data_IF_175994260866
#
_entry.id   IF_175994260866
#
_cell.length_a   1.000
_cell.length_b   1.000
_cell.length_c   1.000
_cell.angle_alpha   90.00
_cell.angle_beta   90.00
_cell.angle_gamma   90.00
#
_symmetry.space_group_name_H-M   'P 1'
#
loop_
_entity.id
_entity.type
_entity.pdbx_description
1 polymer ?
#
# COMPACT_ATOMS: atom_id res chain seq x y z
N UNK A 1 -9.09 -2.10 -24.80
CA UNK A 1 -9.36 -2.58 -26.21
C UNK A 1 -7.51 -2.36 -26.36
N UNK A 2 -6.73 -2.04 -25.58
CA UNK A 2 -5.41 -2.39 -25.95
C UNK A 2 -4.33 -3.54 -26.25
N UNK A 3 -5.09 -4.66 -25.43
CA UNK A 3 -4.55 -5.67 -25.10
C UNK A 3 -4.83 -6.18 -26.55
N UNK A 4 -5.99 -6.19 -26.80
CA UNK A 4 -6.31 -7.13 -28.09
C UNK A 4 -5.64 -6.60 -29.50
N UNK A 5 -5.38 -5.90 -29.45
CA UNK A 5 -4.45 -4.63 -30.49
C UNK A 5 -2.64 -5.19 -30.71
N UNK A 6 -2.45 -5.48 -29.25
CA UNK A 6 -0.88 -5.48 -29.38
C UNK A 6 -0.77 -7.14 -29.44
N UNK A 7 -1.87 -8.40 -28.61
CA UNK A 7 -2.06 -9.57 -29.06
C UNK A 7 -2.11 -9.82 -30.92
N UNK A 8 -2.58 -9.39 -31.72
CA UNK A 8 -2.96 -8.88 -32.96
C UNK A 8 -2.01 -8.65 -33.40
N UNK A 9 -0.89 -7.56 -33.55
CA UNK A 9 -0.07 -7.07 -33.95
C UNK A 9 1.39 -7.70 -33.68
N UNK A 10 1.60 -8.50 -32.10
CA UNK A 10 2.77 -9.32 -32.21
C UNK A 10 2.50 -10.81 -32.83
N UNK A 11 1.13 -11.24 -33.11
CA UNK A 11 1.21 -12.53 -34.04
C UNK A 11 1.74 -12.04 -35.58
N UNK A 12 1.18 -10.89 -36.09
CA UNK A 12 1.75 -10.35 -36.93
C UNK A 12 3.26 -10.66 -37.33
N UNK A 13 3.74 -9.76 -36.37
CA UNK A 13 5.24 -9.61 -36.07
C UNK A 13 6.00 -11.02 -35.94
N UNK A 14 5.49 -11.42 -35.55
CA UNK A 14 6.03 -13.31 -35.19
C UNK A 14 5.95 -13.86 -36.53
N UNK A 15 4.91 -13.91 -37.50
CA UNK A 15 4.82 -14.71 -38.17
C UNK A 15 5.94 -13.98 -39.51
N UNK A 16 6.41 -12.49 -39.56
CA UNK A 16 7.14 -12.29 -40.32
C UNK A 16 9.12 -12.39 -39.94
N UNK A 17 9.14 -12.50 -38.75
CA UNK A 17 9.94 -12.61 -37.76
C UNK A 17 10.40 -14.47 -38.15
N UNK A 18 9.58 -15.17 -37.87
CA UNK A 18 10.18 -16.63 -37.72
C UNK A 18 10.07 -17.05 -39.44
N UNK A 19 9.04 -16.42 -40.70
CA UNK A 19 9.58 -16.60 -42.02
C UNK A 19 10.99 -16.48 -42.25
N UNK A 20 11.62 -14.86 -42.08
CA UNK A 20 12.62 -14.56 -42.24
C UNK A 20 13.72 -15.23 -41.94
N UNK A 21 13.60 -15.77 -40.38
CA UNK A 21 14.88 -16.40 -39.81
C UNK A 21 14.55 -17.74 -40.36
N UNK A 22 13.78 -18.37 -40.90
CA UNK A 22 13.79 -19.94 -41.83
C UNK A 22 14.03 -19.80 -42.91
N UNK A 23 13.66 -18.66 -43.86
CA UNK A 23 14.70 -18.62 -44.91
C UNK A 23 15.99 -18.08 -44.79
N UNK A 24 16.31 -17.34 -44.16
CA UNK A 24 17.58 -17.51 -43.65
C UNK A 24 18.71 -18.54 -43.05
N UNK A 25 17.69 -18.82 -42.65
CA UNK A 25 18.54 -20.59 -42.39
C UNK A 25 18.68 -21.68 -43.18
N UNK A 26 17.32 -21.39 -44.49
CA UNK A 26 17.62 -22.56 -45.24
C UNK A 26 18.29 -22.19 -46.00
N UNK A 27 19.07 -21.05 -46.48
CA UNK A 27 20.04 -20.53 -47.32
C UNK A 27 21.27 -20.80 -47.08
N UNK A 28 21.44 -21.17 -45.79
CA UNK A 28 22.61 -21.48 -45.15
C UNK A 28 23.12 -23.11 -44.64
N UNK A 29 21.99 -23.83 -44.68
CA UNK A 29 21.43 -25.03 -44.35
C UNK A 29 20.64 -26.03 -45.12
N UNK A 30 20.60 -25.76 -46.61
CA UNK A 30 19.15 -26.64 -47.04
C UNK A 30 18.62 -27.49 -47.31
N UNK A 31 19.65 -28.28 -46.52
CA UNK A 31 18.84 -29.91 -46.41
C UNK A 31 18.47 -29.64 -44.66
N UNK A 32 19.10 -28.95 -43.96
CA UNK A 32 18.10 -28.76 -42.66
C UNK A 32 17.03 -28.33 -42.24
N UNK A 33 15.84 -28.71 -43.12
CA UNK A 33 14.50 -28.11 -42.67
C UNK A 33 14.31 -27.75 -41.37
N UNK A 34 13.83 -29.12 -40.86
CA UNK A 34 13.20 -29.65 -39.71
C UNK A 34 14.27 -28.49 -38.81
N UNK A 35 15.72 -28.50 -38.73
CA UNK A 35 16.15 -28.07 -37.52
C UNK A 35 15.86 -26.27 -38.06
N UNK A 36 15.51 -26.00 -39.18
CA UNK A 36 15.28 -24.53 -39.41
C UNK A 36 14.32 -24.18 -39.05
N UNK A 37 13.14 -25.25 -38.76
CA UNK A 37 11.57 -25.08 -38.79
C UNK A 37 11.83 -24.85 -37.12
N UNK A 38 12.38 -25.65 -36.48
CA UNK A 38 12.57 -25.74 -34.92
C UNK A 38 12.86 -24.17 -34.27
N UNK A 39 14.28 -24.15 -34.80
CA UNK A 39 14.61 -22.42 -34.64
C UNK A 39 14.26 -21.17 -34.82
N UNK A 40 13.46 -21.33 -36.37
CA UNK A 40 12.51 -20.27 -36.39
C UNK A 40 11.21 -19.86 -35.35
N UNK A 41 10.80 -21.63 -35.38
CA UNK A 41 8.98 -21.50 -34.22
C UNK A 41 9.56 -21.24 -32.88
N UNK A 42 10.43 -21.29 -32.71
CA UNK A 42 10.95 -20.84 -31.05
C UNK A 42 11.54 -19.55 -31.04
N UNK A 43 12.37 -18.65 -31.90
CA UNK A 43 12.12 -17.56 -31.72
C UNK A 43 10.73 -16.94 -31.94
N UNK A 44 10.10 -17.20 -33.11
CA UNK A 44 8.71 -16.81 -33.04
C UNK A 44 7.91 -17.08 -31.29
N UNK A 45 8.06 -17.96 -31.20
CA UNK A 45 7.49 -18.47 -29.85
C UNK A 45 7.45 -17.29 -28.66
N UNK A 46 9.25 -16.88 -28.49
CA UNK A 46 9.89 -16.37 -27.93
C UNK A 46 9.47 -15.07 -28.20
N UNK A 47 10.00 -14.22 -28.81
CA UNK A 47 9.20 -13.07 -29.25
C UNK A 47 7.71 -12.62 -28.69
N UNK A 48 6.98 -13.60 -28.99
CA UNK A 48 5.63 -13.02 -28.75
C UNK A 48 5.13 -13.67 -27.38
N UNK A 49 5.88 -13.64 -26.99
CA UNK A 49 6.15 -14.39 -24.85
C UNK A 49 6.75 -12.69 -24.54
N UNK A 50 7.66 -12.26 -25.03
CA UNK A 50 8.16 -10.97 -24.41
C UNK A 50 7.46 -9.71 -24.96
N UNK A 51 6.75 -9.87 -25.83
CA UNK A 51 5.77 -9.09 -26.72
C UNK A 51 4.52 -8.63 -25.34
N UNK A 52 4.07 -9.69 -25.42
CA UNK A 52 2.58 -10.05 -24.47
C UNK A 52 2.99 -10.04 -23.05
N UNK A 53 3.97 -10.06 -22.65
CA UNK A 53 4.20 -9.80 -21.17
C UNK A 53 4.57 -8.34 -20.99
N UNK A 54 5.58 -7.94 -22.10
CA UNK A 54 5.71 -6.07 -22.19
C UNK A 54 4.52 -5.40 -22.32
N UNK A 55 3.75 -5.76 -22.97
CA UNK A 55 2.45 -5.65 -22.91
C UNK A 55 1.38 -4.81 -22.09
N UNK A 56 1.46 -6.37 -20.93
CA UNK A 56 0.48 -6.83 -20.31
C UNK A 56 1.32 -5.75 -19.50
N UNK A 57 2.63 -5.68 -18.79
CA UNK A 57 3.15 -4.80 -17.80
C UNK A 57 2.80 -3.42 -18.04
N UNK A 58 2.71 -2.87 -19.36
CA UNK A 58 2.32 -1.71 -19.73
C UNK A 58 0.72 -1.27 -19.56
N UNK A 59 0.08 -2.30 -19.88
CA UNK A 59 -1.25 -2.00 -20.25
C UNK A 59 -2.25 -2.37 -18.61
N UNK A 60 -1.32 -3.10 -18.03
CA UNK A 60 -2.37 -2.74 -16.86
C UNK A 60 -2.30 -1.43 -16.67
N UNK A 61 -3.70 -0.77 -16.54
CA UNK A 61 -3.81 0.74 -15.86
C UNK A 61 -2.72 0.69 -14.77
N UNK A 62 -2.24 1.29 -14.54
CA UNK A 62 -1.44 2.15 -13.40
C UNK A 62 -3.22 1.98 -12.68
N UNK A 63 -3.03 1.24 -11.38
CA UNK A 63 -4.14 1.41 -10.62
C UNK A 63 -4.04 3.12 -10.03
N UNK A 64 -5.04 3.96 -10.26
CA UNK A 64 -4.34 4.98 -9.49
C UNK A 64 -4.25 5.09 -8.62
N UNK A 65 -3.08 5.07 -7.97
CA UNK A 65 -1.86 4.85 -7.36
C UNK A 65 -2.86 5.28 -5.61
N UNK A 66 -4.10 4.44 -4.94
CA UNK A 66 -4.61 5.21 -4.21
C UNK A 66 -3.89 5.78 -3.08
N UNK A 67 -3.61 6.75 -2.86
CA UNK A 67 -2.54 7.65 -2.90
C UNK A 67 -1.60 6.96 -1.59
N UNK A 68 -0.79 5.58 -1.84
CA UNK A 68 0.00 5.58 -0.57
C UNK A 68 0.19 7.05 0.37
N UNK A 69 -0.54 6.86 1.18
CA UNK A 69 -0.36 8.19 2.26
C UNK A 69 0.83 8.06 2.93
N UNK A 70 2.07 8.18 2.40
CA UNK A 70 3.54 7.73 2.81
C UNK A 70 3.81 9.02 3.48
N UNK A 71 3.45 9.69 4.34
CA UNK A 71 3.69 10.77 5.33
C UNK A 71 4.91 9.88 6.04
N UNK A 72 5.53 9.37 5.19
CA UNK A 72 6.77 9.03 6.29
C UNK A 72 7.09 10.53 7.54
N UNK A 73 7.21 9.84 8.59
CA UNK A 73 7.96 11.41 10.14
C UNK A 73 8.97 12.21 8.68
N UNK A 74 9.82 12.17 7.86
CA UNK A 74 10.41 12.63 7.21
C UNK A 74 9.33 13.96 6.79
N UNK A 75 9.17 15.16 7.24
CA UNK A 75 8.97 16.41 7.03
C UNK A 75 7.37 16.37 7.10
N UNK A 76 6.61 15.87 7.97
CA UNK A 76 5.34 16.08 7.80
C UNK A 76 4.52 16.82 9.15
N UNK A 77 3.87 17.52 8.94
CA UNK A 77 3.33 18.43 9.73
C UNK A 77 2.15 17.58 9.87
N UNK A 78 1.44 18.32 11.42
CA UNK A 78 -0.12 18.05 11.74
C UNK A 78 -0.74 18.18 10.41
N UNK A 79 -1.25 19.33 9.84
CA UNK A 79 -1.84 19.31 8.58
C UNK A 79 -1.94 18.59 7.59
N UNK A 80 -0.67 18.23 7.54
CA UNK A 80 -0.22 17.32 6.05
C UNK A 80 -0.99 15.84 6.81
N UNK A 81 -0.35 15.28 7.77
CA UNK A 81 -0.76 14.24 8.62
C UNK A 81 -2.53 14.17 8.48
N UNK A 82 -2.97 14.69 8.70
CA UNK A 82 -4.46 15.27 8.72
C UNK A 82 -5.51 14.87 7.65
N UNK A 83 -4.83 15.50 6.86
CA UNK A 83 -5.79 15.19 4.72
C UNK A 83 -5.12 14.01 4.53
N UNK A 84 -3.95 14.00 4.84
CA UNK A 84 -3.71 12.30 4.39
C UNK A 84 -4.32 11.35 5.25
N UNK A 85 -4.20 11.49 6.19
CA UNK A 85 -5.36 10.21 7.10
C UNK A 85 -6.88 10.57 6.47
N UNK A 86 -7.30 11.74 6.39
CA UNK A 86 -8.89 11.83 5.70
C UNK A 86 -9.29 11.00 4.45
N UNK A 87 -7.86 11.35 3.21
CA UNK A 87 -7.59 11.05 1.87
C UNK A 87 -7.74 9.53 1.79
N UNK A 88 -7.07 9.10 3.10
CA UNK A 88 -6.85 7.47 2.91
C UNK A 88 -7.85 6.66 3.07
N UNK A 89 -8.48 7.29 4.36
CA UNK A 89 -10.04 6.62 4.57
C UNK A 89 -10.71 7.29 3.58
N UNK A 90 -11.02 8.36 2.72
CA UNK A 90 -12.07 8.77 1.42
C UNK A 90 -11.65 7.42 0.40
N UNK A 91 -10.64 6.98 0.09
CA UNK A 91 -10.74 5.93 -1.05
C UNK A 91 -10.92 4.70 -0.55
N UNK A 92 -11.50 4.51 0.80
CA UNK A 92 -12.14 3.36 1.47
C UNK A 92 -13.60 3.79 0.97
N UNK A 93 -14.01 4.77 1.35
CA UNK A 93 -15.50 5.30 1.13
C UNK A 93 -15.99 5.03 -0.27
N UNK A 94 -15.01 4.56 -1.51
CA UNK A 94 -15.28 4.33 -2.40
C UNK A 94 -15.91 2.80 -2.38
N UNK A 95 -15.93 2.13 -1.34
CA UNK A 95 -15.63 0.69 -1.12
C UNK A 95 -16.95 0.29 -0.48
N UNK A 96 -17.60 1.27 0.10
CA UNK A 96 -19.15 0.59 0.64
C UNK A 96 -19.07 -0.05 1.80
N UNK A 97 -17.75 -0.08 2.89
CA UNK A 97 -17.68 -1.39 3.54
C UNK A 97 -18.52 -0.64 5.07
N UNK A 98 -17.85 0.61 5.53
CA UNK A 98 -17.82 1.22 6.72
C UNK A 98 -18.34 2.67 6.87
N UNK A 99 -18.63 3.08 8.08
CA UNK A 99 -19.56 4.54 8.36
C UNK A 99 -17.98 4.98 8.55
N UNK A 100 -17.62 5.49 7.60
CA UNK A 100 -16.02 6.79 7.75
C UNK A 100 -15.97 7.70 8.47
N UNK A 101 -17.27 8.59 8.53
CA UNK A 101 -17.55 10.14 9.08
C UNK A 101 -17.23 9.92 10.32
N UNK A 102 -17.62 9.20 11.43
CA UNK A 102 -16.91 8.97 12.42
C UNK A 102 -15.67 8.55 13.32
N UNK A 103 -14.77 8.44 12.07
CA UNK A 103 -13.29 8.18 12.28
C UNK A 103 -12.93 9.00 11.87
N UNK A 104 -13.41 10.16 10.51
CA UNK A 104 -12.70 11.16 10.01
C UNK A 104 -12.01 11.93 11.22
N UNK A 105 -10.43 12.69 10.36
CA UNK A 105 -10.31 14.20 11.64
C UNK A 105 -11.14 15.41 11.64
N UNK A 106 -11.72 15.12 11.68
CA UNK A 106 -12.82 16.93 12.13
C UNK A 106 -12.00 18.45 12.39
N UNK A 107 -10.72 18.43 13.53
CA UNK A 107 -10.27 19.36 13.62
C UNK A 107 -8.82 18.94 13.92
N UNK A 108 -7.96 19.65 14.12
CA UNK A 108 -6.34 19.49 14.65
C UNK A 108 -6.41 20.79 15.51
N UNK A 109 -6.09 20.82 16.68
CA UNK A 109 -5.55 21.63 17.74
C UNK A 109 -3.98 21.22 17.96
N UNK A 110 -3.12 22.81 17.75
CA UNK A 110 -1.87 22.85 18.25
C UNK A 110 -1.65 23.44 19.53
N UNK A 111 -1.01 22.81 20.53
CA UNK A 111 -0.54 23.44 22.25
C UNK A 111 0.37 23.67 22.34
N UNK A 112 1.33 23.65 23.04
CA UNK A 112 2.32 23.65 23.82
C UNK A 112 3.33 22.23 23.03
N UNK A 113 3.72 22.55 21.80
CA UNK A 113 4.62 21.68 20.93
C UNK A 113 3.68 20.10 20.76
N UNK A 114 2.31 19.93 20.76
CA UNK A 114 1.77 19.27 20.22
C UNK A 114 0.61 19.51 19.66
N UNK A 115 0.61 18.44 18.58
CA UNK A 115 -1.01 18.14 17.63
C UNK A 115 -2.13 17.31 18.64
N UNK A 116 -3.03 17.60 18.86
CA UNK A 116 -4.14 16.79 19.16
C UNK A 116 -4.76 16.76 18.06
N UNK A 117 -5.29 15.43 17.20
CA UNK A 117 -6.50 14.91 16.40
C UNK A 117 -7.53 14.50 16.87
N UNK A 118 -8.59 15.38 16.72
CA UNK A 118 -10.16 14.79 16.62
C UNK A 118 -11.09 14.44 15.54
N UNK A 119 -11.66 13.71 16.41
CA UNK A 119 -12.70 13.07 15.48
C UNK A 119 -14.38 13.09 15.68
N UNK A 120 -15.63 12.78 15.33
CA UNK A 120 -17.08 13.46 16.11
C UNK A 120 -17.21 12.58 17.72
N UNK A 121 -16.28 11.66 17.87
CA UNK A 121 -16.03 11.42 19.22
C UNK A 121 -15.40 11.51 19.86
N UNK A 122 -14.47 12.54 19.51
CA UNK A 122 -13.68 13.15 20.69
C UNK A 122 -11.97 13.32 19.97
N UNK A 123 -11.40 13.52 21.06
CA UNK A 123 -9.62 13.59 20.29
C UNK A 123 -8.99 11.81 20.57
N UNK A 124 -8.75 12.03 19.28
CA UNK A 124 -8.08 10.12 19.18
C UNK A 124 -6.60 10.05 18.84
N UNK A 125 -5.89 11.31 19.02
CA UNK A 125 -4.23 11.44 18.57
C UNK A 125 -3.83 12.66 19.33
N UNK A 126 -2.38 12.20 19.64
CA UNK A 126 -2.04 13.08 19.95
C UNK A 126 -0.71 13.01 19.26
N UNK A 127 -0.25 14.09 18.64
CA UNK A 127 1.01 13.80 18.17
C UNK A 127 1.95 14.82 18.92
N UNK A 128 3.63 14.30 19.26
CA UNK A 128 4.53 15.30 20.01
C UNK A 128 4.98 16.37 18.52
N UNK A 129 5.45 17.16 18.69
CA UNK A 129 5.89 18.61 17.73
C UNK A 129 7.76 18.89 17.97
N UNK A 130 8.10 18.72 16.89
CA UNK A 130 9.74 19.47 16.85
C UNK A 130 10.10 20.83 17.08
N UNK A 131 10.73 21.82 16.69
CA UNK A 131 10.89 23.08 17.12
C UNK A 131 10.26 24.04 15.56
N UNK A 132 10.26 22.97 14.44
CA UNK A 132 9.82 23.36 13.17
C UNK A 132 8.39 22.99 13.05
N UNK A 133 7.69 22.19 13.83
CA UNK A 133 6.46 21.88 13.72
C UNK A 133 6.14 20.49 12.89
N UNK A 134 7.16 19.47 12.96
CA UNK A 134 7.07 18.48 12.76
C UNK A 134 6.95 17.55 13.22
N UNK A 135 6.00 16.04 13.05
CA UNK A 135 5.50 14.90 13.81
C UNK A 135 7.14 14.41 14.45
N UNK A 136 6.84 14.19 15.54
CA UNK A 136 7.92 13.63 16.52
C UNK A 136 7.59 11.72 16.45
N UNK A 137 6.73 11.67 17.39
CA UNK A 137 5.52 10.38 17.40
C UNK A 137 4.04 10.66 17.37
N UNK A 138 3.64 9.41 17.24
CA UNK A 138 2.34 9.58 17.50
C UNK A 138 1.58 8.41 18.23
N UNK A 139 0.63 9.29 19.58
CA UNK A 139 -0.16 8.56 19.87
C UNK A 139 -1.78 8.58 19.67
N UNK A 140 -1.77 7.40 19.60
CA UNK A 140 -3.42 7.28 18.66
C UNK A 140 -4.18 6.19 20.01
N UNK A 141 -5.09 6.82 19.61
CA UNK A 141 -6.09 5.72 21.23
C UNK A 141 -7.98 6.05 20.54
N UNK A 142 -8.37 4.72 20.91
CA UNK A 142 -9.40 4.52 20.42
C UNK A 142 -10.10 3.68 21.56
N UNK A 143 -11.31 4.38 21.77
CA UNK A 143 -12.13 3.64 22.80
C UNK A 143 -12.85 2.14 23.27
N UNK A 144 -13.39 1.84 22.18
CA UNK A 144 -14.04 0.48 21.64
C UNK A 144 -13.09 0.14 20.44
N UNK A 145 -13.00 -1.63 20.54
CA UNK A 145 -11.89 -2.61 19.57
C UNK A 145 -12.42 -3.11 18.67
N UNK A 146 -13.51 -1.98 18.28
CA UNK A 146 -14.18 -2.69 16.68
C UNK A 146 -13.73 -2.56 15.68
N UNK A 147 -14.57 -2.67 14.78
CA UNK A 147 -14.04 -2.70 13.31
C UNK A 147 -13.30 -1.56 13.11
N UNK A 148 -14.19 -0.57 13.02
CA UNK A 148 -13.96 1.47 12.30
C UNK A 148 -12.54 1.71 13.25
N UNK A 149 -12.45 1.27 14.84
CA UNK A 149 -11.49 1.44 15.32
C UNK A 149 -10.16 1.30 15.29
N UNK A 150 -10.31 -0.14 14.70
CA UNK A 150 -9.18 -0.75 14.13
C UNK A 150 -8.77 -0.35 12.91
N UNK A 151 -9.58 0.18 12.31
CA UNK A 151 -9.40 0.74 10.95
C UNK A 151 -8.67 2.13 10.97
N UNK A 152 -9.48 2.79 12.20
CA UNK A 152 -8.62 4.08 12.29
C UNK A 152 -7.46 4.20 12.62
N UNK A 153 -6.78 3.31 13.38
CA UNK A 153 -5.51 2.52 14.15
C UNK A 153 -4.63 2.44 12.91
N UNK A 154 -4.86 1.48 11.89
CA UNK A 154 -4.49 0.89 10.82
C UNK A 154 -3.91 1.85 9.33
N UNK A 155 -5.36 3.39 9.77
CA UNK A 155 -5.12 4.19 8.80
C UNK A 155 -3.95 5.15 9.00
N UNK A 156 -3.73 5.50 10.34
CA UNK A 156 -2.61 6.18 11.02
C UNK A 156 -1.31 5.84 10.86
N UNK A 157 -1.40 4.02 11.19
CA UNK A 157 0.24 3.35 10.80
C UNK A 157 0.52 3.76 9.51
N UNK A 158 -0.25 3.26 8.23
CA UNK A 158 -0.47 3.29 6.55
C UNK A 158 0.11 4.75 6.26
N UNK A 159 -0.99 6.15 6.48
CA UNK A 159 -0.24 7.60 6.74
C UNK A 159 0.75 7.30 7.43
N UNK A 160 1.57 7.07 8.25
CA UNK A 160 3.13 7.52 8.79
C UNK A 160 4.31 6.44 8.07
N UNK A 161 3.43 5.74 7.32
CA UNK A 161 4.80 4.22 7.85
C UNK A 161 3.88 3.52 5.81
N UNK A 162 4.40 3.97 5.28
CA UNK A 162 4.49 4.01 3.50
C UNK A 162 4.58 2.30 3.14
N UNK A 163 5.68 1.59 3.78
CA UNK A 163 5.95 0.37 3.92
C UNK A 163 5.03 -0.68 4.40
N UNK A 164 4.13 -0.20 5.55
CA UNK A 164 3.30 -1.43 5.56
C UNK A 164 1.64 -0.91 5.16
N UNK A 165 1.32 -1.98 4.57
CA UNK A 165 -0.07 -1.98 4.30
C UNK A 165 -1.32 -1.93 5.18
N UNK A 166 -2.40 -1.72 5.11
CA UNK A 166 -3.82 -1.44 5.96
C UNK A 166 -3.58 -3.03 6.24
N UNK A 167 -4.38 -4.07 5.60
CA UNK A 167 -4.51 -5.27 5.84
C UNK A 167 -3.39 -6.34 6.84
N UNK A 168 -2.13 -5.53 7.33
CA UNK A 168 -1.04 -5.97 7.99
C UNK A 168 -0.91 -5.16 9.18
N UNK A 169 -1.27 -3.83 9.22
CA UNK A 169 -1.85 -3.12 10.31
C UNK A 169 -2.69 -3.37 11.14
N UNK A 170 -3.56 -3.96 10.24
CA UNK A 170 -4.79 -4.39 11.31
C UNK A 170 -5.04 -6.06 11.50
N UNK A 171 -4.14 -6.91 11.14
CA UNK A 171 -4.19 -8.33 11.25
C UNK A 171 -3.03 -8.06 12.75
N UNK A 172 -1.69 -7.09 12.69
CA UNK A 172 -1.26 -7.12 13.97
C UNK A 172 -2.22 -6.44 14.88
N UNK A 173 -2.98 -5.69 14.72
CA UNK A 173 -3.77 -4.79 15.92
C UNK A 173 -5.30 -6.26 15.88
N UNK A 174 -5.56 -7.01 15.59
CA UNK A 174 -6.31 -8.24 15.79
C UNK A 174 -5.63 -9.29 16.42
N UNK A 175 -4.48 -9.69 16.11
CA UNK A 175 -3.41 -10.54 16.65
C UNK A 175 -3.15 -9.85 18.29
N UNK A 176 -2.89 -8.88 18.34
CA UNK A 176 -2.31 -8.43 19.93
C UNK A 176 -3.60 -8.26 20.45
N UNK A 177 -5.06 -7.91 20.10
CA UNK A 177 -5.69 -8.32 20.60
C UNK A 177 -6.75 -9.97 21.16
N UNK A 178 -6.30 -10.56 20.06
CA UNK A 178 -6.89 -11.73 20.53
C UNK A 178 -5.91 -12.49 21.73
N UNK A 179 -4.53 -12.04 22.12
CA UNK A 179 -3.59 -12.42 23.00
C UNK A 179 -4.09 -11.46 24.41
N UNK A 180 -5.18 -10.88 24.41
CA UNK A 180 -5.55 -10.43 25.89
C UNK A 180 -5.89 -11.05 26.76
N UNK A 181 -4.96 -10.74 28.11
CA UNK A 181 -4.78 -11.43 29.18
C UNK A 181 -5.70 -10.38 30.62
N UNK A 182 -6.62 -11.15 30.88
CA UNK A 182 -7.36 -10.01 32.26
C UNK A 182 -7.35 -8.40 32.01
N UNK A 183 -7.77 -8.10 30.59
CA UNK A 183 -8.39 -6.99 30.15
C UNK A 183 -7.13 -5.81 29.83
N UNK A 184 -5.68 -6.29 29.84
CA UNK A 184 -4.51 -6.20 28.97
C UNK A 184 -3.69 -6.46 27.87
N UNK A 185 -3.17 -5.71 27.29
CA UNK A 185 -2.59 -5.80 25.72
C UNK A 185 -1.52 -4.74 26.00
N UNK A 186 -0.43 -6.07 25.56
CA UNK A 186 1.20 -5.17 25.36
C UNK A 186 2.16 -6.15 24.65
N UNK A 187 2.07 -5.25 23.32
CA UNK A 187 2.46 -5.55 21.71
C UNK A 187 3.44 -5.27 21.20
N UNK A 188 4.57 -5.43 20.69
CA UNK A 188 5.39 -4.43 19.81
C UNK A 188 5.69 -4.80 18.63
N UNK A 189 5.51 -3.81 17.55
CA UNK A 189 6.14 -4.79 16.07
C UNK A 189 6.39 -3.68 15.75
N UNK A 190 7.60 -3.52 14.60
CA UNK A 190 8.62 -3.29 14.09
C UNK A 190 8.57 -3.16 12.65
N UNK A 191 8.30 -2.11 11.95
CA UNK A 191 8.59 -1.82 10.56
C UNK A 191 10.21 -1.44 10.43
N UNK A 192 10.74 -1.47 9.38
CA UNK A 192 11.88 -0.51 8.51
C UNK A 192 12.05 0.43 9.33
N UNK A 193 11.09 1.52 9.26
CA UNK A 193 11.09 3.07 9.98
C UNK A 193 10.59 3.37 11.24
N UNK A 194 9.58 2.32 11.82
CA UNK A 194 8.78 2.52 12.53
C UNK A 194 8.99 2.00 14.01
N UNK A 195 8.70 2.34 14.83
CA UNK A 195 8.17 0.93 16.29
C UNK A 195 6.95 1.60 16.57
N UNK A 196 6.12 0.33 16.36
CA UNK A 196 5.04 0.59 17.12
C UNK A 196 4.72 -0.36 18.30
N UNK A 197 3.90 0.48 19.57
CA UNK A 197 3.68 -0.47 20.77
C UNK A 197 2.20 0.23 20.78
N UNK A 198 1.60 -1.55 21.25
CA UNK A 198 0.35 -1.39 21.52
C UNK A 198 0.00 -1.92 22.77
N UNK A 199 -0.84 -1.02 23.66
CA UNK A 199 -1.14 -0.75 25.07
C UNK A 199 -2.58 -0.65 25.25
N UNK A 200 -2.99 -1.88 26.08
CA UNK A 200 -4.29 -1.99 26.81
C UNK A 200 -4.59 -2.35 27.71
N UNK A 201 -5.22 -1.41 29.07
CA UNK A 201 -5.09 -1.69 30.47
C UNK A 201 -6.89 -1.62 30.90
N UNK A 202 -7.15 -2.70 31.51
CA UNK A 202 -8.53 -2.03 32.47
C UNK A 202 -8.82 -1.12 32.36
N UNK A 203 -10.25 -0.40 31.94
CA UNK A 203 -10.74 0.53 31.72
C UNK A 203 -9.70 1.92 30.85
N UNK A 204 -8.89 1.34 30.35
CA UNK A 204 -8.21 2.22 30.16
C UNK A 204 -8.23 2.48 28.27
N UNK A 205 -8.38 3.27 27.25
CA UNK A 205 -8.27 2.90 25.57
C UNK A 205 -7.46 2.27 25.53
N UNK A 206 -7.82 1.29 23.98
CA UNK A 206 -6.73 0.93 23.20
C UNK A 206 -5.80 1.99 22.98
N UNK A 207 -4.11 1.77 23.14
CA UNK A 207 -3.58 3.11 22.83
C UNK A 207 -2.57 2.43 21.51
N UNK A 208 -2.36 3.07 20.56
CA UNK A 208 -1.38 2.85 20.06
C UNK A 208 0.00 4.13 19.53
N UNK A 209 0.98 3.92 20.62
CA UNK A 209 1.93 4.72 20.25
C UNK A 209 3.41 4.45 18.96
N UNK A 210 3.18 5.23 18.29
CA UNK A 210 3.89 5.39 16.69
C UNK A 210 5.31 5.98 16.62
N UNK A 211 6.54 5.59 16.83
CA UNK A 211 7.89 6.18 16.73
C UNK A 211 8.62 5.86 15.61
N UNK A 212 9.26 7.14 15.01
CA UNK A 212 9.81 6.79 14.14
C UNK A 212 11.29 5.85 14.83
N UNK A 213 12.28 5.41 14.07
CA UNK A 213 13.08 4.86 13.91
C UNK A 213 14.51 5.78 12.69
N UNK A 214 15.54 6.21 13.70
CA UNK A 214 16.46 7.41 13.24
C UNK A 214 17.73 6.28 13.06
#
# INVERSE_FOLDING_TARGET
MGMLVVFILSVVLCFFVTRGAYRKQLRLQPKGKLKAGCISGFLGVALFLVINIVAAVTLIPDQPDTVKAGAAFNQATADKFATLYNDNLGGIETSKRENLSGIKIVSTDIKDGSAHFKTVDGTVGKAQLDEHGLLVNLLWKVKDTNGASLLSMGAAMEVLDSSINRDEAINFLKQALAEEKDGNVKSSFESKRINYQLSKHDGIPLTLYIEPRY
#
